data_IF_785961644043
#
_entry.id   IF_785961644043
#
_cell.length_a   1.000
_cell.length_b   1.000
_cell.length_c   1.000
_cell.angle_alpha   90.00
_cell.angle_beta   90.00
_cell.angle_gamma   90.00
#
_symmetry.space_group_name_H-M   'P 1'
#
loop_
_entity.id
_entity.type
_entity.pdbx_description
1 polymer ?
#
# COMPACT_ATOMS: atom_id res chain seq x y z
N UNK A 1 14.86 24.47 -6.32
CA UNK A 1 14.34 25.95 -5.83
C UNK A 1 13.81 25.65 -4.23
N UNK A 2 13.65 24.55 -3.57
CA UNK A 2 12.91 24.57 -1.95
C UNK A 2 14.00 24.04 -1.35
N UNK A 3 15.01 23.31 -1.75
CA UNK A 3 16.34 22.51 -1.06
C UNK A 3 15.94 21.27 -0.51
N UNK A 4 14.66 20.69 -0.60
CA UNK A 4 14.97 19.51 -0.34
C UNK A 4 15.35 18.33 -1.34
N UNK A 5 15.91 17.20 -0.60
CA UNK A 5 16.73 16.27 -1.64
C UNK A 5 15.49 15.18 -1.78
N UNK A 6 14.84 14.83 -1.63
CA UNK A 6 13.60 14.00 -2.04
C UNK A 6 11.96 14.21 -1.64
N UNK A 7 11.25 13.53 -2.42
CA UNK A 7 9.48 14.20 -2.15
C UNK A 7 8.71 12.47 -1.46
N UNK A 8 8.43 12.97 -0.26
CA UNK A 8 7.12 11.93 0.31
C UNK A 8 5.92 11.44 -0.13
N UNK A 9 5.51 10.72 -0.98
CA UNK A 9 4.23 10.48 -1.86
C UNK A 9 3.28 10.38 -0.55
N UNK A 10 2.14 10.37 -0.39
CA UNK A 10 1.17 10.04 0.54
C UNK A 10 0.55 8.74 -0.76
N UNK A 11 -0.15 7.61 -0.17
CA UNK A 11 -0.30 6.40 -0.95
C UNK A 11 -0.96 6.00 -2.43
N UNK A 12 0.24 6.15 -2.81
CA UNK A 12 -0.58 5.93 -4.69
C UNK A 12 -1.25 5.06 -4.99
N UNK A 13 -0.34 4.14 -4.39
CA UNK A 13 -1.65 2.45 -4.76
C UNK A 13 -3.24 2.98 -5.12
N UNK A 14 -3.74 1.48 -5.88
CA UNK A 14 -5.22 1.90 -6.20
C UNK A 14 -6.06 2.29 -4.84
N UNK A 15 -6.87 3.03 -4.85
CA UNK A 15 -7.48 3.39 -3.78
C UNK A 15 -9.13 3.90 -4.41
N UNK A 16 -10.50 3.51 -3.78
CA UNK A 16 -11.59 3.79 -4.06
C UNK A 16 -12.16 5.16 -3.46
N UNK A 17 -11.61 5.20 -2.20
CA UNK A 17 -12.37 6.82 -1.30
C UNK A 17 -11.01 7.54 -1.36
N UNK A 18 -11.01 8.35 -1.62
CA UNK A 18 -10.49 9.86 -1.63
C UNK A 18 -10.04 10.16 -0.19
N UNK A 19 -11.08 10.75 0.43
CA UNK A 19 -10.89 11.14 2.11
C UNK A 19 -10.27 9.97 3.08
N UNK A 20 -10.00 8.67 1.90
CA UNK A 20 -8.88 7.82 3.12
C UNK A 20 -7.33 8.53 2.64
N UNK A 21 -7.44 9.45 2.08
CA UNK A 21 -5.81 9.88 1.47
C UNK A 21 -5.03 8.95 1.14
N UNK A 22 -5.56 7.91 0.33
CA UNK A 22 -4.70 6.62 -0.26
C UNK A 22 -4.61 5.51 0.81
N UNK A 23 -4.70 5.77 2.27
CA UNK A 23 -4.57 4.14 3.54
C UNK A 23 -5.47 3.66 3.59
N UNK A 24 -7.02 3.24 2.17
CA UNK A 24 -7.68 2.47 2.09
C UNK A 24 -7.11 1.59 0.99
N UNK A 25 -6.36 1.01 0.71
CA UNK A 25 -5.43 0.48 -0.58
C UNK A 25 -6.77 -0.83 -1.00
N UNK A 26 -7.15 -0.89 -2.38
CA UNK A 26 -7.77 -2.49 -3.08
C UNK A 26 -6.95 -2.81 -4.01
N UNK A 27 -5.82 -1.82 -4.69
CA UNK A 27 -5.04 -2.22 -5.58
C UNK A 27 -3.57 -1.80 -5.40
N UNK A 28 -3.19 -2.82 -5.06
CA UNK A 28 -1.77 -3.35 -4.26
C UNK A 28 -0.31 -2.64 -5.28
N UNK A 29 -0.90 -3.59 -6.71
CA UNK A 29 0.35 -3.65 -7.66
C UNK A 29 -0.48 -2.73 -8.95
N UNK A 30 -0.94 -1.45 -8.32
CA UNK A 30 -1.14 -0.17 -9.49
C UNK A 30 -1.34 0.72 -8.80
N UNK A 31 -0.43 1.99 -9.52
CA UNK A 31 -0.44 3.28 -9.41
C UNK A 31 -2.36 3.76 -9.27
N UNK A 32 -2.78 4.83 -8.70
CA UNK A 32 -4.14 5.03 -9.13
C UNK A 32 -4.66 5.48 -10.52
N UNK A 33 -5.46 5.11 -11.18
CA UNK A 33 -5.54 5.71 -12.26
C UNK A 33 -6.43 6.87 -12.35
N UNK A 34 -6.56 7.72 -11.10
CA UNK A 34 -7.22 9.22 -11.46
C UNK A 34 -5.68 9.81 -11.96
N UNK A 35 -4.55 9.66 -11.61
CA UNK A 35 -3.42 10.09 -12.33
C UNK A 35 -3.07 10.07 -13.27
N UNK A 36 -3.63 9.14 -14.15
CA UNK A 36 -3.23 8.62 -15.69
C UNK A 36 -2.90 7.23 -15.48
N UNK A 37 -2.30 6.75 -16.86
CA UNK A 37 -1.46 5.54 -16.77
C UNK A 37 -0.62 5.43 -15.92
N UNK A 38 0.24 3.68 -15.81
CA UNK A 38 1.38 3.30 -14.97
C UNK A 38 2.20 4.35 -15.46
N UNK A 39 3.02 4.32 -16.73
CA UNK A 39 3.62 4.99 -17.56
C UNK A 39 3.45 6.66 -17.32
N UNK A 40 2.79 7.08 -16.91
CA UNK A 40 2.64 8.32 -16.43
C UNK A 40 3.79 8.35 -15.29
N UNK A 41 2.77 7.40 -14.29
CA UNK A 41 3.83 7.34 -12.99
C UNK A 41 5.05 7.26 -12.86
N UNK A 42 5.63 6.08 -13.78
CA UNK A 42 7.06 6.03 -14.04
C UNK A 42 7.66 7.34 -14.54
N UNK A 43 6.93 8.16 -15.66
CA UNK A 43 7.43 9.58 -15.82
C UNK A 43 7.76 10.58 -14.60
N UNK A 44 6.79 10.19 -14.17
CA UNK A 44 6.93 11.50 -12.87
C UNK A 44 8.19 11.22 -12.14
N UNK A 45 8.58 9.61 -11.47
CA UNK A 45 9.28 9.12 -10.96
C UNK A 45 10.95 9.50 -11.46
N UNK A 46 10.93 8.86 -12.77
CA UNK A 46 12.03 9.81 -14.05
C UNK A 46 12.39 11.01 -13.77
N UNK A 47 11.12 11.92 -14.16
CA UNK A 47 11.74 13.41 -13.91
C UNK A 47 12.28 13.71 -12.74
N UNK A 48 11.73 13.21 -11.51
CA UNK A 48 12.01 13.30 -10.25
C UNK A 48 13.62 13.01 -9.71
N UNK A 49 13.70 11.98 -10.51
CA UNK A 49 15.52 11.20 -10.82
C UNK A 49 15.89 12.17 -10.97
N UNK A 50 15.43 12.87 -12.75
CA UNK A 50 16.49 13.67 -13.36
C UNK A 50 16.85 15.28 -13.27
N UNK A 51 15.82 15.58 -11.71
CA UNK A 51 16.03 16.61 -11.30
C UNK A 51 16.91 16.10 -10.05
N UNK A 52 17.58 15.18 -9.85
CA UNK A 52 18.33 15.01 -8.25
C UNK A 52 17.74 14.56 -7.27
N UNK A 53 16.29 14.75 -7.56
CA UNK A 53 15.44 13.81 -6.29
C UNK A 53 14.69 12.58 -5.87
N UNK A 54 15.05 11.70 -4.65
CA UNK A 54 14.76 10.94 -4.24
C UNK A 54 13.00 10.48 -4.10
N UNK A 55 12.47 9.70 -3.90
CA UNK A 55 11.27 9.31 -4.03
C UNK A 55 10.53 8.14 -2.84
N UNK A 56 10.06 8.60 -1.93
CA UNK A 56 9.39 8.00 -0.89
C UNK A 56 8.37 7.74 -1.26
N UNK A 57 7.69 6.87 -0.86
CA UNK A 57 6.44 6.45 -0.82
C UNK A 57 5.40 5.89 0.75
N UNK A 58 4.91 6.46 1.00
CA UNK A 58 3.79 5.36 2.27
C UNK A 58 3.41 4.41 1.15
N UNK A 59 3.75 3.54 2.06
CA UNK A 59 3.20 2.09 1.82
C UNK A 59 2.68 1.22 3.28
N UNK A 60 1.46 0.67 2.87
CA UNK A 60 0.43 0.12 3.52
C UNK A 60 0.10 -1.04 3.83
N UNK A 61 0.71 -2.03 4.31
CA UNK A 61 0.96 -3.30 5.01
C UNK A 61 0.00 -3.66 6.08
N UNK A 62 -0.21 -2.29 6.99
CA UNK A 62 -1.28 -2.49 8.27
C UNK A 62 -2.63 -3.42 7.79
N UNK A 63 -3.18 -2.69 6.99
CA UNK A 63 -4.83 -3.32 6.99
C UNK A 63 -5.22 -3.05 5.45
N UNK A 64 -6.18 -3.61 4.80
CA UNK A 64 -7.10 -3.51 3.64
C UNK A 64 -8.43 -3.19 3.73
N UNK A 65 -9.14 -2.76 3.22
CA UNK A 65 -10.76 -1.90 3.44
C UNK A 65 -11.53 -3.66 3.31
N UNK A 66 -12.46 -3.29 3.62
CA UNK A 66 -13.82 -4.54 3.63
C UNK A 66 -14.61 -4.78 2.27
N UNK A 67 -14.27 -3.79 1.39
CA UNK A 67 -14.87 -3.51 0.26
C UNK A 67 -14.57 -5.40 -0.37
N UNK A 68 -15.94 -5.84 -0.76
CA UNK A 68 -16.13 -7.30 -1.19
C UNK A 68 -15.77 -7.78 -2.41
N UNK A 69 -15.71 -6.70 -3.43
CA UNK A 69 -14.87 -6.59 -4.78
C UNK A 69 -13.21 -6.30 -4.52
N UNK A 70 -12.97 -6.99 -3.35
CA UNK A 70 -11.22 -6.44 -3.40
C UNK A 70 -10.66 -7.68 -2.61
N UNK A 71 -10.10 -7.20 -1.78
CA UNK A 71 -9.43 -8.86 -0.91
C UNK A 71 -9.95 -9.59 0.42
N UNK A 72 -11.27 -8.98 0.75
CA UNK A 72 -12.05 -9.37 1.82
C UNK A 72 -12.52 -10.65 1.51
N UNK A 73 -12.48 -11.98 2.09
CA UNK A 73 -12.72 -13.06 2.05
C UNK A 73 -12.60 -13.51 0.15
N UNK A 74 -11.63 -13.08 0.31
CA UNK A 74 -11.00 -13.42 -1.41
C UNK A 74 -12.08 -14.56 -2.14
N UNK A 75 -11.85 -16.28 -1.33
CA UNK A 75 -12.38 -17.06 -2.04
C UNK A 75 -13.75 -17.95 -1.37
N UNK A 76 -14.29 -16.41 -0.58
CA UNK A 76 -15.37 -17.19 0.51
C UNK A 76 -14.58 -17.15 1.61
N UNK A 77 -13.23 -17.56 2.15
CA UNK A 77 -13.01 -17.78 3.32
C UNK A 77 -11.93 -16.78 4.21
N UNK A 78 -11.49 -16.38 4.93
CA UNK A 78 -10.73 -15.70 5.20
C UNK A 78 -9.59 -16.31 4.90
N UNK A 79 -8.74 -15.02 3.98
CA UNK A 79 -7.64 -15.49 3.04
C UNK A 79 -6.41 -14.94 3.17
N UNK A 80 -6.98 -13.14 3.02
CA UNK A 80 -5.61 -12.07 3.28
C UNK A 80 -5.68 -11.62 4.76
N UNK A 81 -7.17 -11.84 5.09
CA UNK A 81 -7.37 -11.49 6.63
C UNK A 81 -7.31 -12.87 7.73
N UNK A 82 -6.56 -12.48 8.68
CA UNK A 82 -6.58 -13.82 9.72
C UNK A 82 -8.53 -14.58 9.62
N UNK A 83 -8.31 -15.91 10.17
CA UNK A 83 -9.75 -16.43 10.43
C UNK A 83 -10.25 -16.68 11.71
N UNK A 84 -9.51 -16.03 12.65
CA UNK A 84 -9.69 -15.43 14.11
C UNK A 84 -10.52 -14.08 14.14
N UNK A 85 -11.58 -14.00 14.28
CA UNK A 85 -12.19 -12.33 14.34
C UNK A 85 -11.72 -11.40 15.18
N UNK A 86 -11.45 -11.83 16.19
CA UNK A 86 -10.64 -11.14 17.00
C UNK A 86 -9.08 -10.25 16.60
N UNK A 87 -8.54 -10.72 15.80
CA UNK A 87 -7.15 -10.70 14.98
C UNK A 87 -7.49 -9.94 13.67
N UNK A 88 -8.59 -10.36 13.07
CA UNK A 88 -9.00 -9.89 11.59
C UNK A 88 -9.11 -8.56 11.49
N UNK A 89 -9.72 -7.64 12.73
CA UNK A 89 -10.49 -6.54 12.47
C UNK A 89 -9.24 -5.36 12.77
N UNK A 90 -9.40 -4.26 12.65
CA UNK A 90 -8.94 -2.99 13.28
C UNK A 90 -9.83 -2.34 14.13
N UNK A 91 -9.75 -2.99 15.26
CA UNK A 91 -10.67 -2.07 16.12
C UNK A 91 -11.38 -0.60 15.66
N UNK A 92 -10.64 0.44 15.15
CA UNK A 92 -10.91 1.80 14.91
C UNK A 92 -11.34 2.03 14.19
N UNK A 93 -10.80 1.34 12.99
CA UNK A 93 -10.90 1.64 11.20
C UNK A 93 -11.89 1.11 10.37
N UNK A 94 -12.22 0.00 11.17
CA UNK A 94 -13.31 -0.91 10.48
C UNK A 94 -12.83 -1.54 9.51
N UNK A 95 -11.63 -1.73 9.32
CA UNK A 95 -10.81 -2.29 8.26
C UNK A 95 -10.31 -3.93 8.61
N UNK A 96 -10.18 -4.86 7.58
CA UNK A 96 -9.01 -6.09 7.73
C UNK A 96 -7.74 -5.62 7.66
N UNK A 97 -7.10 -6.52 9.04
CA UNK A 97 -5.70 -6.36 8.57
C UNK A 97 -5.10 -7.74 8.18
N UNK A 98 -3.70 -7.95 7.88
CA UNK A 98 -3.63 -9.00 7.02
C UNK A 98 -2.89 -10.05 7.93
N UNK A 99 -3.20 -11.41 7.64
CA UNK A 99 -2.56 -12.64 8.24
C UNK A 99 -0.79 -12.60 7.83
N UNK A 100 -0.31 -12.06 8.64
CA UNK A 100 1.42 -11.96 8.62
C UNK A 100 2.13 -13.36 8.70
N UNK A 101 1.18 -14.39 9.38
CA UNK A 101 1.48 -15.65 9.65
C UNK A 101 1.32 -17.08 8.55
N UNK A 102 0.76 -16.56 7.89
CA UNK A 102 0.03 -17.08 5.89
C UNK A 102 1.37 -16.61 5.20
N UNK A 103 2.23 -17.74 4.72
CA UNK A 103 3.51 -17.47 3.65
C UNK A 103 2.92 -17.17 2.61
N UNK A 104 1.45 -16.52 2.03
CA UNK A 104 1.11 -16.58 0.16
C UNK A 104 0.83 -14.96 1.01
N UNK A 105 0.64 -14.35 1.99
CA UNK A 105 0.08 -13.53 2.46
C UNK A 105 1.17 -12.37 2.56
N UNK A 106 2.00 -12.71 3.27
CA UNK A 106 3.75 -12.42 3.34
C UNK A 106 4.02 -12.61 2.36
N UNK A 107 4.17 -13.16 1.00
CA UNK A 107 4.73 -13.45 -0.15
C UNK A 107 4.55 -11.80 -0.92
N UNK A 108 2.77 -12.14 -0.96
CA UNK A 108 2.04 -10.67 -1.43
C UNK A 108 2.53 -9.14 -1.01
N UNK A 109 2.45 -9.25 0.17
CA UNK A 109 3.31 -7.83 0.77
C UNK A 109 4.80 -7.75 0.36
N UNK A 110 5.51 -8.52 1.02
CA UNK A 110 7.12 -8.76 0.44
C UNK A 110 7.24 -8.11 -1.22
N UNK A 111 6.94 -9.01 -1.97
CA UNK A 111 6.79 -8.72 -3.52
C UNK A 111 6.11 -7.45 -3.84
N UNK A 112 4.78 -7.56 -3.04
CA UNK A 112 4.64 -5.93 -3.23
C UNK A 112 5.53 -4.65 -3.09
N UNK A 113 6.29 -4.65 -1.68
CA UNK A 113 7.42 -3.51 -1.37
C UNK A 113 8.45 -3.70 -2.47
N UNK A 114 9.20 -4.76 -2.78
CA UNK A 114 9.99 -5.00 -3.68
C UNK A 114 9.57 -4.73 -5.46
N UNK A 115 8.51 -4.86 -5.51
CA UNK A 115 7.53 -4.13 -6.87
C UNK A 115 7.93 -2.75 -7.00
N UNK A 116 7.21 -2.13 -5.99
CA UNK A 116 7.19 -0.91 -6.36
C UNK A 116 8.68 -0.19 -6.67
N UNK A 117 10.06 -0.76 -5.49
CA UNK A 117 11.51 -0.66 -5.84
C UNK A 117 11.86 -0.82 -7.21
N UNK A 118 11.23 -2.25 -7.88
CA UNK A 118 11.59 -2.44 -9.15
C UNK A 118 11.30 -2.05 -10.14
N UNK A 119 9.90 -1.79 -10.50
CA UNK A 119 8.68 -1.51 -11.39
C UNK A 119 8.70 -0.21 -11.81
N UNK A 120 8.63 0.59 -10.77
CA UNK A 120 8.68 2.23 -10.66
C UNK A 120 9.50 2.89 -9.85
N UNK A 121 10.97 2.30 -9.51
CA UNK A 121 12.13 2.78 -9.08
C UNK A 121 11.73 3.95 -7.58
N UNK A 122 11.29 2.98 -6.75
CA UNK A 122 10.55 4.23 -5.39
C UNK A 122 11.94 3.74 -4.73
N UNK A 123 12.59 4.89 -4.32
CA UNK A 123 13.98 4.56 -3.46
C UNK A 123 13.77 4.60 -1.77
N UNK A 124 12.51 5.04 -1.65
CA UNK A 124 12.59 4.17 -0.37
C UNK A 124 10.72 4.14 0.18
N UNK A 125 10.54 3.17 0.99
CA UNK A 125 8.96 3.05 1.78
C UNK A 125 9.21 3.75 3.44
N UNK A 126 7.81 4.45 3.27
CA UNK A 126 7.32 4.53 4.78
C UNK A 126 6.10 3.86 5.18
N UNK A 127 6.18 3.32 6.45
CA UNK A 127 5.34 2.58 6.75
C UNK A 127 4.41 3.14 7.52
N UNK A 128 3.25 3.75 8.22
CA UNK A 128 2.56 4.04 8.56
C UNK A 128 1.82 3.21 9.86
N UNK A 129 1.37 3.82 10.81
CA UNK A 129 0.52 3.64 12.05
C UNK A 129 1.57 1.39 12.14
N UNK A 130 2.73 1.61 12.29
CA UNK A 130 3.14 -0.02 12.50
C UNK A 130 3.13 -0.80 13.94
N UNK A 131 2.79 0.39 15.12
CA UNK A 131 2.35 -0.16 16.10
C UNK A 131 0.45 -0.91 15.95
N UNK A 132 0.51 -0.80 15.40
CA UNK A 132 -1.26 -1.58 14.86
C UNK A 132 -0.69 -2.84 14.16
N UNK A 133 0.40 -3.44 13.81
CA UNK A 133 1.14 -4.54 13.31
C UNK A 133 1.55 -5.51 14.15
N UNK A 134 2.19 -4.77 15.10
CA UNK A 134 2.95 -5.31 16.26
C UNK A 134 1.92 -5.78 17.77
N UNK A 135 0.78 -5.10 17.83
CA UNK A 135 0.12 -5.50 19.18
C UNK A 135 -1.62 -5.83 18.60
N UNK A 136 -1.82 -6.70 19.12
CA UNK A 136 -3.40 -6.88 18.87
C UNK A 136 -3.96 -6.60 20.08
#
# INVERSE_FOLDING_TARGET
>A
DLGFTHVELMPVAEHPYGPSWGYQVTGFYAPTARLGSPDDFRFLVDALHRAGLGVIMDWVPAHFPKDDWALARFDGDPLYEPGDDRRATHPDWGTYTFDFARTEVRNFLVANAVYWCEEFHIDGLRVDAVASMLYL
#
